data_IF_708110450421
#
_entry.id   IF_708110450421
#
_cell.length_a   1.000
_cell.length_b   1.000
_cell.length_c   1.000
_cell.angle_alpha   90.00
_cell.angle_beta   90.00
_cell.angle_gamma   90.00
#
_symmetry.space_group_name_H-M   'P 1'
#
loop_
_entity.id
_entity.type
_entity.pdbx_description
1 polymer ?
#
# COMPACT_ATOMS: atom_id res chain seq x y z
N UNK A 1 -57.45 -39.24 -40.98
CA UNK A 1 -56.21 -38.56 -40.08
C UNK A 1 -54.73 -38.96 -40.89
N UNK A 2 -53.99 -37.89 -40.69
CA UNK A 2 -52.88 -37.69 -41.23
C UNK A 2 -51.96 -37.81 -40.65
N UNK A 3 -50.90 -39.00 -41.31
CA UNK A 3 -49.50 -39.45 -40.17
C UNK A 3 -48.46 -38.25 -40.71
N UNK A 4 -48.14 -37.68 -39.80
CA UNK A 4 -46.75 -36.57 -39.73
C UNK A 4 -45.28 -37.73 -40.26
N UNK A 5 -44.98 -37.43 -40.52
CA UNK A 5 -43.56 -38.29 -40.71
C UNK A 5 -42.15 -37.15 -40.25
N UNK A 6 -41.95 -38.22 -38.79
CA UNK A 6 -40.90 -37.27 -38.21
C UNK A 6 -39.41 -37.28 -39.20
N UNK A 7 -38.91 -36.14 -39.43
CA UNK A 7 -37.16 -36.35 -39.84
C UNK A 7 -36.76 -35.83 -38.98
N UNK A 8 -35.77 -36.65 -38.38
CA UNK A 8 -34.68 -36.47 -37.56
C UNK A 8 -33.21 -36.32 -38.35
N UNK A 9 -33.35 -34.84 -38.58
CA UNK A 9 -31.83 -34.42 -38.98
C UNK A 9 -31.05 -34.62 -37.61
N UNK A 10 -29.72 -35.49 -38.43
CA UNK A 10 -28.70 -35.50 -37.70
C UNK A 10 -27.12 -34.77 -38.20
N UNK A 11 -27.39 -33.52 -36.98
CA UNK A 11 -26.19 -32.22 -37.59
C UNK A 11 -24.84 -33.22 -37.00
N UNK A 12 -23.85 -33.55 -37.62
CA UNK A 12 -22.94 -33.89 -36.99
C UNK A 12 -22.00 -32.85 -36.48
N UNK A 13 -21.73 -32.32 -35.60
CA UNK A 13 -20.90 -31.30 -35.26
C UNK A 13 -19.56 -32.15 -34.48
N UNK A 14 -18.80 -31.71 -35.75
CA UNK A 14 -17.13 -32.15 -35.51
C UNK A 14 -16.89 -30.85 -34.89
N UNK A 15 -16.68 -31.14 -33.67
CA UNK A 15 -16.00 -30.00 -32.52
C UNK A 15 -14.53 -30.07 -32.82
N UNK A 16 -13.81 -29.34 -33.34
CA UNK A 16 -12.40 -28.92 -33.87
C UNK A 16 -12.33 -28.00 -32.18
N UNK A 17 -10.88 -28.88 -31.37
CA UNK A 17 -11.10 -28.75 -30.18
C UNK A 17 -9.77 -27.62 -30.81
N UNK A 18 -10.20 -26.55 -30.95
CA UNK A 18 -9.01 -25.57 -30.73
C UNK A 18 -8.31 -25.24 -29.30
N UNK A 19 -7.61 -25.71 -29.29
CA UNK A 19 -6.27 -25.65 -28.02
C UNK A 19 -6.30 -24.38 -27.99
N UNK A 20 -6.84 -23.11 -27.50
CA UNK A 20 -5.89 -22.23 -26.71
C UNK A 20 -5.38 -22.53 -25.72
N UNK A 21 -4.20 -22.86 -25.92
CA UNK A 21 -2.94 -22.58 -24.60
C UNK A 21 -3.16 -21.34 -24.16
N UNK A 22 -3.89 -21.03 -23.40
CA UNK A 22 -4.04 -20.34 -22.14
C UNK A 22 -2.89 -20.89 -21.49
N UNK A 23 -1.55 -20.13 -21.43
CA UNK A 23 -0.46 -20.32 -20.39
C UNK A 23 -0.86 -19.83 -18.95
N UNK A 24 -1.68 -20.92 -18.20
CA UNK A 24 -1.49 -20.27 -16.84
C UNK A 24 -0.42 -20.47 -16.27
N UNK A 25 0.86 -19.24 -16.75
CA UNK A 25 2.00 -19.54 -15.63
C UNK A 25 1.63 -19.94 -14.17
N UNK A 26 1.79 -20.82 -13.87
CA UNK A 26 2.09 -21.77 -12.74
C UNK A 26 2.32 -21.27 -11.54
N UNK A 27 1.91 -20.65 -10.87
CA UNK A 27 1.69 -19.75 -9.48
C UNK A 27 2.73 -21.24 -8.44
N UNK A 28 3.33 -20.31 -7.65
CA UNK A 28 3.83 -21.06 -6.36
C UNK A 28 3.60 -20.37 -4.98
N UNK A 29 2.95 -21.23 -4.21
CA UNK A 29 2.62 -20.61 -2.70
C UNK A 29 3.28 -21.16 -1.90
N UNK A 30 3.77 -19.72 -1.59
CA UNK A 30 4.55 -19.89 -0.20
C UNK A 30 3.73 -20.32 1.30
N UNK A 31 3.84 -21.01 2.34
CA UNK A 31 2.78 -21.16 3.52
C UNK A 31 3.92 -21.32 4.79
N UNK A 32 5.40 -21.79 4.58
CA UNK A 32 6.57 -22.19 4.97
C UNK A 32 7.47 -21.24 5.12
N UNK A 33 8.26 -20.88 6.09
CA UNK A 33 9.40 -19.51 6.14
C UNK A 33 10.57 -20.33 5.66
N UNK A 34 10.95 -21.85 5.84
CA UNK A 34 11.81 -22.34 5.70
C UNK A 34 11.78 -22.55 3.84
N UNK A 35 11.01 -22.50 3.37
CA UNK A 35 10.82 -22.53 1.39
C UNK A 35 10.84 -21.51 0.86
N UNK A 36 10.83 -20.25 1.71
CA UNK A 36 10.54 -18.93 1.03
C UNK A 36 12.13 -18.88 -0.51
N UNK A 37 13.48 -18.80 0.71
CA UNK A 37 14.52 -18.87 -0.35
C UNK A 37 14.62 -19.54 -1.82
N UNK A 38 13.86 -21.05 -1.33
CA UNK A 38 14.07 -21.75 -2.46
C UNK A 38 12.64 -21.58 -3.61
N UNK A 39 11.47 -21.03 -2.75
CA UNK A 39 10.26 -20.54 -3.99
C UNK A 39 10.45 -19.18 -4.80
N UNK A 40 11.12 -18.05 -3.84
CA UNK A 40 11.88 -17.07 -4.65
C UNK A 40 12.67 -17.39 -5.65
N UNK A 41 13.34 -18.27 -5.63
CA UNK A 41 14.45 -18.88 -6.03
C UNK A 41 14.16 -19.57 -7.91
N UNK A 42 12.94 -19.98 -7.46
CA UNK A 42 12.69 -21.03 -8.50
C UNK A 42 11.34 -20.14 -9.92
N UNK A 43 10.40 -19.11 -8.92
CA UNK A 43 8.87 -19.49 -8.97
C UNK A 43 9.05 -17.41 -9.91
N UNK A 44 8.62 -16.96 -10.29
CA UNK A 44 8.00 -15.99 -10.74
C UNK A 44 6.73 -15.02 -10.33
N UNK A 45 6.00 -16.41 -10.19
CA UNK A 45 4.40 -15.87 -9.86
C UNK A 45 4.18 -16.10 -8.37
N UNK A 46 4.61 -15.34 -7.50
CA UNK A 46 4.47 -16.11 -6.08
C UNK A 46 3.02 -15.46 -5.32
N UNK A 47 2.66 -16.87 -4.63
CA UNK A 47 1.38 -16.87 -3.73
C UNK A 47 1.78 -16.91 -2.30
N UNK A 48 1.71 -15.78 -1.53
CA UNK A 48 2.53 -15.87 -0.25
C UNK A 48 0.70 -16.33 0.53
N UNK A 49 0.92 -17.11 1.19
CA UNK A 49 -0.36 -17.58 2.34
C UNK A 49 -0.12 -18.29 3.63
N UNK A 50 -1.08 -17.48 4.44
CA UNK A 50 -0.85 -18.15 5.98
C UNK A 50 0.40 -18.47 6.31
N UNK A 51 1.41 -17.70 5.89
CA UNK A 51 3.00 -17.85 6.59
C UNK A 51 3.07 -16.97 7.69
N UNK A 52 3.86 -17.92 8.94
CA UNK A 52 4.01 -17.46 10.19
C UNK A 52 5.68 -17.55 9.56
N UNK A 53 6.22 -15.95 10.35
CA UNK A 53 7.23 -15.49 10.18
C UNK A 53 8.22 -15.88 11.53
N UNK A 54 8.83 -16.37 11.82
CA UNK A 54 9.87 -16.47 13.23
C UNK A 54 9.96 -14.99 13.90
N UNK A 55 9.83 -15.10 15.35
CA UNK A 55 10.30 -13.94 15.97
C UNK A 55 11.77 -13.50 15.64
N UNK A 56 12.02 -12.68 15.62
CA UNK A 56 13.56 -11.74 15.49
C UNK A 56 14.16 -11.96 13.66
N UNK A 57 13.12 -12.71 13.23
CA UNK A 57 13.53 -12.79 11.61
C UNK A 57 12.68 -11.35 10.72
N UNK A 58 13.41 -11.32 9.37
CA UNK A 58 12.55 -10.35 8.65
C UNK A 58 12.36 -11.50 7.16
N UNK A 59 10.79 -11.20 6.62
CA UNK A 59 10.65 -12.00 5.60
C UNK A 59 10.98 -11.00 4.35
N UNK A 60 12.34 -11.70 3.38
CA UNK A 60 12.64 -10.70 2.50
C UNK A 60 12.34 -11.39 1.45
N UNK A 61 11.51 -11.36 0.33
CA UNK A 61 11.10 -11.63 -0.60
C UNK A 61 11.75 -11.16 -1.82
N UNK A 62 13.08 -11.47 -2.12
CA UNK A 62 14.13 -11.21 -3.28
C UNK A 62 13.41 -11.96 -4.59
N UNK A 63 12.62 -11.15 -5.15
CA UNK A 63 11.92 -12.19 -6.28
C UNK A 63 12.79 -11.87 -7.29
N UNK A 64 13.21 -12.62 -8.17
CA UNK A 64 13.82 -12.97 -9.70
C UNK A 64 13.09 -11.19 -10.32
N UNK A 65 14.67 -11.02 -11.38
CA UNK A 65 14.58 -10.16 -12.40
C UNK A 65 13.59 -10.57 -13.01
N UNK A 66 12.32 -10.01 -13.82
CA UNK A 66 11.07 -10.13 -14.64
C UNK A 66 10.49 -10.95 -14.03
N UNK A 67 10.40 -11.52 -12.39
CA UNK A 67 8.94 -11.57 -12.08
C UNK A 67 7.72 -10.16 -11.95
N UNK A 68 6.60 -10.95 -12.12
CA UNK A 68 5.49 -9.67 -12.91
C UNK A 68 4.30 -10.53 -12.16
N UNK A 69 3.88 -9.67 -11.14
CA UNK A 69 2.78 -10.36 -10.62
C UNK A 69 2.71 -11.54 -9.03
N UNK A 70 3.26 -11.12 -8.19
CA UNK A 70 3.01 -11.63 -6.71
C UNK A 70 1.93 -11.12 -6.29
N UNK A 71 1.38 -12.11 -5.94
CA UNK A 71 0.29 -11.33 -4.73
C UNK A 71 0.68 -12.57 -3.17
N UNK A 72 0.41 -11.32 -2.13
CA UNK A 72 0.59 -11.80 -1.18
C UNK A 72 -1.03 -11.79 -0.12
N UNK A 73 -1.41 -12.66 0.13
CA UNK A 73 -2.99 -12.92 0.98
C UNK A 73 -2.85 -13.74 2.09
N UNK A 74 -3.88 -13.42 2.58
CA UNK A 74 -3.87 -13.74 4.51
C UNK A 74 -2.80 -14.00 5.29
N UNK A 75 -1.73 -12.90 5.29
CA UNK A 75 -0.60 -12.79 6.05
C UNK A 75 -1.00 -12.14 6.98
N UNK A 76 -0.68 -12.62 8.34
CA UNK A 76 -1.19 -12.54 10.09
C UNK A 76 0.43 -11.66 10.11
N UNK A 77 0.65 -10.89 10.14
CA UNK A 77 2.06 -10.41 10.95
C UNK A 77 1.70 -9.86 12.09
N UNK A 78 1.77 -10.52 13.64
CA UNK A 78 1.56 -10.26 15.00
C UNK A 78 2.69 -10.05 15.57
N UNK A 79 3.08 -8.91 15.44
CA UNK A 79 4.00 -8.38 15.92
C UNK A 79 3.34 -7.47 17.59
N UNK A 80 2.65 -8.06 17.91
CA UNK A 80 2.11 -6.56 19.50
C UNK A 80 2.47 -7.10 20.47
N UNK A 81 3.59 -8.16 20.67
CA UNK A 81 4.47 -8.36 21.77
C UNK A 81 5.72 -7.38 21.95
N UNK A 82 5.75 -6.66 21.01
CA UNK A 82 6.52 -5.53 21.34
C UNK A 82 6.27 -3.97 21.28
N UNK A 83 4.75 -4.32 21.35
CA UNK A 83 4.50 -2.93 22.33
C UNK A 83 4.90 -3.04 23.63
N UNK A 84 4.64 -4.05 24.79
CA UNK A 84 4.81 -4.28 25.78
C UNK A 84 6.60 -3.50 26.02
N UNK A 85 6.26 -2.50 27.20
CA UNK A 85 7.69 -2.03 27.43
C UNK A 85 7.80 -1.14 26.45
N UNK A 86 7.95 -1.24 25.25
CA UNK A 86 7.94 -0.40 24.10
C UNK A 86 9.39 -1.00 23.26
N UNK A 87 9.17 -2.36 23.58
CA UNK A 87 10.38 -2.84 22.94
C UNK A 87 10.69 -3.05 21.27
N UNK A 88 9.07 -3.19 20.22
CA UNK A 88 9.36 -3.16 19.30
C UNK A 88 9.70 -1.14 18.87
N UNK A 89 10.54 -1.79 17.84
CA UNK A 89 10.76 -0.86 16.70
C UNK A 89 11.27 -1.04 15.31
N UNK A 90 10.76 -0.27 14.58
CA UNK A 90 11.34 -0.41 12.70
C UNK A 90 10.60 -1.93 12.76
N UNK A 91 9.64 -2.52 13.66
CA UNK A 91 8.34 -3.80 13.21
C UNK A 91 8.30 -3.88 11.68
N UNK A 92 8.35 -3.00 10.82
CA UNK A 92 7.21 -2.49 9.73
C UNK A 92 6.78 -3.85 8.97
N UNK A 93 5.33 -3.88 8.90
CA UNK A 93 4.45 -5.11 7.67
C UNK A 93 5.11 -5.19 6.64
N UNK A 94 4.80 -4.27 5.92
CA UNK A 94 5.26 -4.40 4.50
C UNK A 94 6.12 -3.28 4.06
N UNK A 95 7.56 -3.52 3.66
CA UNK A 95 8.54 -2.67 3.11
C UNK A 95 8.58 -2.88 1.78
N UNK A 96 8.16 -2.26 0.47
CA UNK A 96 8.24 -2.16 -0.55
C UNK A 96 9.39 -1.81 -1.78
N UNK A 97 9.69 -2.26 -2.15
CA UNK A 97 11.21 -1.55 -2.97
C UNK A 97 11.77 -2.31 -4.38
N UNK A 98 11.59 -1.71 -5.06
CA UNK A 98 11.78 -2.12 -6.96
C UNK A 98 10.79 -3.44 -7.36
N UNK A 99 9.67 -2.76 -6.47
CA UNK A 99 8.66 -3.83 -6.89
C UNK A 99 7.56 -3.16 -8.12
N UNK A 100 7.12 -4.38 -8.85
CA UNK A 100 5.92 -4.04 -10.02
C UNK A 100 4.85 -4.80 -10.16
N UNK A 101 3.69 -4.65 -10.23
CA UNK A 101 2.61 -5.44 -10.26
C UNK A 101 2.34 -6.18 -9.38
N UNK A 102 2.45 -5.75 -7.64
CA UNK A 102 2.10 -6.51 -6.33
C UNK A 102 0.57 -6.19 -5.83
N UNK A 103 0.57 -7.63 -5.20
CA UNK A 103 -1.14 -7.51 -4.74
C UNK A 103 -0.96 -8.31 -3.12
N UNK A 104 -1.25 -6.97 -2.34
CA UNK A 104 -1.51 -7.46 -1.47
C UNK A 104 -3.20 -7.28 -0.85
N UNK A 105 -3.32 -8.31 0.28
CA UNK A 105 -4.75 -8.40 -0.01
C UNK A 105 -5.17 -9.51 1.89
N UNK A 106 -6.29 -9.11 2.33
CA UNK A 106 -6.86 -9.72 3.25
C UNK A 106 -5.76 -10.08 4.28
N UNK A 107 -4.91 -9.35 4.98
CA UNK A 107 -3.54 -9.09 5.55
C UNK A 107 -4.00 -8.72 6.99
N UNK A 108 -3.43 -8.90 8.11
CA UNK A 108 -3.23 -8.28 9.49
C UNK A 108 -2.12 -8.09 9.49
N UNK A 109 -1.77 -6.91 10.09
CA UNK A 109 -0.98 -6.39 10.75
C UNK A 109 -0.87 -5.45 12.18
N UNK A 110 -0.21 -6.22 13.22
CA UNK A 110 0.07 -5.46 14.42
C UNK A 110 1.66 -5.52 14.62
N UNK A 111 2.10 -3.86 14.69
CA UNK A 111 3.17 -3.84 14.65
C UNK A 111 3.68 -2.36 15.33
N UNK A 112 4.71 -2.04 15.21
CA UNK A 112 5.27 -0.60 15.97
C UNK A 112 5.58 0.40 14.74
N UNK A 113 5.45 0.07 13.74
CA UNK A 113 5.82 0.53 12.51
C UNK A 113 5.11 0.98 11.34
N UNK A 114 5.59 1.20 9.96
CA UNK A 114 4.64 1.17 9.02
C UNK A 114 4.18 0.31 8.89
N UNK A 115 2.47 -0.04 8.66
CA UNK A 115 1.83 -1.37 8.13
C UNK A 115 2.44 -1.33 6.55
N UNK A 116 2.54 -0.67 5.99
CA UNK A 116 2.82 -0.40 4.34
C UNK A 116 3.74 0.33 4.45
N UNK A 117 4.96 0.36 3.75
CA UNK A 117 5.62 1.50 3.69
C UNK A 117 6.61 0.99 1.96
N UNK A 118 5.82 1.81 1.06
CA UNK A 118 6.22 1.72 -0.12
C UNK A 118 7.44 2.74 -0.60
N UNK A 119 8.06 2.73 -0.53
CA UNK A 119 9.53 3.18 -1.08
C UNK A 119 9.88 3.95 -2.62
N UNK A 120 10.03 3.18 -3.73
CA UNK A 120 9.60 2.99 -4.74
C UNK A 120 9.30 1.39 -5.60
N UNK A 121 8.45 1.66 -6.55
CA UNK A 121 7.79 0.74 -7.31
C UNK A 121 6.40 1.06 -8.12
N UNK A 122 5.65 -0.03 -8.93
CA UNK A 122 4.69 0.95 -9.75
C UNK A 122 3.47 -0.30 -10.10
N UNK A 123 2.06 0.31 -9.84
CA UNK A 123 1.28 -1.07 -10.43
C UNK A 123 0.98 -1.69 -9.27
N UNK A 124 0.85 -1.33 -7.98
CA UNK A 124 0.90 -1.70 -6.72
C UNK A 124 -1.15 -1.88 -6.18
N UNK A 125 -1.16 -3.43 -5.99
CA UNK A 125 -3.38 -2.63 -5.13
C UNK A 125 -2.97 -3.59 -3.93
N UNK A 126 -3.09 -2.90 -3.04
CA UNK A 126 -2.94 -3.04 -1.36
C UNK A 126 -4.31 -3.08 -1.14
N UNK A 127 -5.59 -4.12 -0.04
CA UNK A 127 -6.54 -4.04 -0.72
C UNK A 127 -6.79 -5.21 1.12
N UNK A 128 -8.26 -4.61 1.65
CA UNK A 128 -8.33 -5.45 2.91
C UNK A 128 -7.63 -5.57 4.07
N UNK A 129 -6.66 -4.80 4.46
CA UNK A 129 -5.86 -4.75 5.16
C UNK A 129 -6.20 -4.26 6.61
N UNK A 130 -6.00 -5.08 7.98
CA UNK A 130 -5.87 -4.72 8.89
C UNK A 130 -4.73 -4.31 9.70
N UNK A 131 -4.81 -2.91 9.63
CA UNK A 131 -3.27 -2.74 10.58
C UNK A 131 -3.44 -2.14 11.85
N UNK A 132 -2.91 -2.60 12.93
CA UNK A 132 -2.77 -1.83 14.02
C UNK A 132 -1.60 -1.77 15.10
N UNK A 133 -1.21 -0.63 16.02
CA UNK A 133 -0.28 -0.41 16.65
C UNK A 133 0.51 0.57 15.90
N UNK A 134 1.08 0.27 14.89
CA UNK A 134 1.80 0.78 14.06
C UNK A 134 1.62 2.22 13.70
N UNK A 135 2.51 2.97 12.32
CA UNK A 135 2.40 3.97 11.77
C UNK A 135 1.86 4.12 10.40
N UNK A 136 1.35 3.42 10.08
CA UNK A 136 0.16 3.43 9.09
C UNK A 136 -0.16 3.11 7.35
N UNK A 137 -0.78 3.27 6.38
CA UNK A 137 -0.36 3.14 5.41
C UNK A 137 0.53 4.12 4.33
N UNK A 138 2.11 4.06 4.41
CA UNK A 138 3.19 5.01 3.98
C UNK A 138 3.30 5.04 2.88
N UNK A 139 3.82 6.09 1.61
CA UNK A 139 4.50 6.32 1.25
C UNK A 139 6.26 6.83 1.51
N UNK A 140 7.29 6.33 1.72
CA UNK A 140 8.77 7.07 1.73
C UNK A 140 9.54 6.85 0.68
N UNK A 141 9.31 8.22 -0.10
CA UNK A 141 9.60 8.19 -1.38
C UNK A 141 10.78 9.40 -1.28
N UNK A 142 11.99 8.79 -2.06
CA UNK A 142 13.25 9.73 -2.36
C UNK A 142 14.33 9.88 -1.15
N UNK A 143 14.38 8.20 -1.08
CA UNK A 143 15.91 8.69 0.12
C UNK A 143 17.00 8.15 -0.48
N UNK A 144 16.67 7.68 -1.95
CA UNK A 144 18.33 7.72 -2.68
C UNK A 144 18.79 9.34 -3.05
N UNK A 145 20.28 9.22 -3.01
CA UNK A 145 20.82 10.31 -3.47
C UNK A 145 21.32 10.93 -4.64
N UNK A 146 21.49 9.91 -5.91
CA UNK A 146 22.50 9.47 -7.08
C UNK A 146 21.25 9.15 -8.16
N UNK A 147 20.68 8.40 -7.97
CA UNK A 147 19.34 7.14 -9.10
C UNK A 147 17.76 8.21 -8.91
N UNK A 148 17.76 8.76 -9.72
CA UNK A 148 16.01 9.38 -9.86
C UNK A 148 15.23 8.34 -10.08
N UNK A 149 15.56 7.13 -10.70
CA UNK A 149 14.20 6.19 -11.23
C UNK A 149 14.41 5.03 -10.15
N UNK A 150 14.66 4.96 -8.98
CA UNK A 150 14.69 4.50 -7.63
C UNK A 150 14.08 5.21 -6.45
N UNK A 151 13.31 6.77 -7.18
CA UNK A 151 12.66 7.55 -6.09
C UNK A 151 11.46 8.00 -7.21
N UNK A 152 10.35 6.38 -7.59
CA UNK A 152 9.77 6.19 -8.29
C UNK A 152 8.35 5.71 -7.86
N UNK A 153 7.39 6.27 -7.25
CA UNK A 153 6.02 5.37 -6.64
C UNK A 153 5.16 5.97 -7.70
N UNK A 154 4.51 5.33 -9.19
CA UNK A 154 2.95 5.28 -9.58
C UNK A 154 2.33 4.19 -9.87
N UNK A 155 0.98 4.75 -9.60
CA UNK A 155 -0.29 3.49 -10.15
C UNK A 155 -0.49 2.58 -9.02
N UNK A 156 -0.66 3.41 -7.46
CA UNK A 156 -0.67 2.63 -6.00
C UNK A 156 -2.12 2.80 -6.32
N UNK A 157 -3.05 1.55 -5.72
CA UNK A 157 -4.28 1.73 -4.93
C UNK A 157 -4.16 0.83 -3.73
N UNK A 158 -4.32 2.09 -2.46
CA UNK A 158 -4.93 1.20 -1.09
C UNK A 158 -6.12 1.08 -0.97
N UNK A 159 -7.37 -0.10 -0.53
CA UNK A 159 -8.57 0.01 -0.92
C UNK A 159 -9.42 -0.94 0.45
N UNK A 160 -10.23 -0.61 1.09
CA UNK A 160 -10.96 -1.13 1.93
C UNK A 160 -9.85 -1.36 3.05
N UNK A 161 -9.27 -0.66 3.60
CA UNK A 161 -8.26 -0.84 4.75
C UNK A 161 -8.66 -0.14 6.17
N UNK A 162 -8.25 -0.95 7.26
CA UNK A 162 -8.73 -0.25 8.42
C UNK A 162 -7.43 0.06 9.07
N UNK A 163 -7.19 1.19 9.71
CA UNK A 163 -5.84 1.74 10.50
C UNK A 163 -6.21 2.13 11.59
N UNK A 164 -5.62 1.45 13.06
CA UNK A 164 -6.51 0.99 13.63
C UNK A 164 -5.44 1.54 15.28
N UNK A 165 -5.67 2.53 16.24
CA UNK A 165 -4.30 2.68 17.61
C UNK A 165 -3.04 2.85 16.97
N UNK A 166 -2.94 3.27 15.77
CA UNK A 166 -1.62 3.92 15.36
C UNK A 166 -1.36 5.36 15.20
N UNK A 167 0.03 5.89 15.37
CA UNK A 167 0.44 6.84 14.84
C UNK A 167 -0.54 7.74 13.68
N UNK A 168 -0.18 7.46 12.38
CA UNK A 168 -0.65 7.96 11.17
C UNK A 168 -1.69 6.83 10.83
N UNK A 169 -2.80 7.26 10.08
CA UNK A 169 -3.54 6.65 9.07
C UNK A 169 -2.96 6.43 7.84
N UNK A 170 -3.01 8.13 6.93
CA UNK A 170 -2.55 7.82 5.67
C UNK A 170 -1.05 8.43 5.74
N UNK A 171 0.07 8.50 5.29
CA UNK A 171 1.27 8.91 5.56
C UNK A 171 1.92 8.60 4.21
N UNK A 172 2.00 9.92 3.42
CA UNK A 172 3.08 10.22 2.60
C UNK A 172 4.13 11.23 2.78
N UNK A 173 5.31 10.41 2.48
CA UNK A 173 6.76 11.20 3.27
C UNK A 173 7.73 11.70 1.92
N UNK A 174 7.97 12.29 1.68
CA UNK A 174 9.35 12.68 1.34
C UNK A 174 10.82 13.04 1.63
N UNK A 175 11.72 12.74 1.17
CA UNK A 175 12.67 12.77 1.49
C UNK A 175 13.66 13.82 0.70
N UNK A 176 14.17 14.69 1.26
CA UNK A 176 14.75 16.26 1.19
C UNK A 176 15.93 16.06 0.80
N UNK A 177 16.60 14.95 0.99
CA UNK A 177 17.96 15.18 0.67
C UNK A 177 18.16 13.89 -0.23
N UNK A 178 17.59 13.90 -0.80
CA UNK A 178 17.24 12.87 -1.85
C UNK A 178 17.73 13.73 -3.48
N UNK A 179 17.90 13.02 -3.90
CA UNK A 179 17.78 13.45 -5.81
C UNK A 179 16.33 13.40 -6.03
N UNK A 180 16.10 13.73 -7.42
CA UNK A 180 15.18 13.94 -8.05
C UNK A 180 13.77 12.58 -7.95
N UNK A 181 12.44 12.95 -8.41
CA UNK A 181 11.63 11.90 -8.38
C UNK A 181 10.50 11.89 -7.97
N UNK A 182 9.42 11.28 -8.58
CA UNK A 182 7.62 11.50 -8.03
C UNK A 182 7.47 10.23 -7.60
N UNK A 183 5.57 10.78 -7.26
CA UNK A 183 4.54 10.03 -6.78
C UNK A 183 3.79 9.93 -7.35
N UNK A 184 3.10 9.51 -8.32
CA UNK A 184 1.52 9.84 -9.45
C UNK A 184 0.63 8.55 -9.16
N UNK A 185 -0.42 9.41 -9.33
CA UNK A 185 -1.85 7.92 -9.58
C UNK A 185 -1.56 7.48 -8.40
N UNK A 186 -1.70 8.15 -7.23
CA UNK A 186 -1.66 7.09 -5.99
C UNK A 186 -3.38 7.52 -5.45
N UNK A 187 -3.90 6.23 -5.32
CA UNK A 187 -5.51 6.35 -4.91
C UNK A 187 -5.47 5.76 -3.62
N UNK A 188 -6.06 6.64 -2.26
CA UNK A 188 -6.63 5.74 -1.16
C UNK A 188 -8.12 6.09 -1.29
N UNK A 189 -8.97 4.38 -1.03
CA UNK A 189 -10.25 4.44 -0.74
C UNK A 189 -11.24 3.34 -0.36
N UNK A 190 -11.90 4.01 0.92
CA UNK A 190 -12.46 3.45 2.05
C UNK A 190 -11.34 3.14 2.91
N UNK A 191 -10.95 3.88 3.37
CA UNK A 191 -10.36 3.60 4.32
C UNK A 191 -10.86 4.49 5.69
N UNK A 192 -10.96 2.98 6.84
CA UNK A 192 -11.62 3.47 7.96
C UNK A 192 -10.18 3.69 8.86
N UNK A 193 -10.30 4.73 9.75
CA UNK A 193 -9.71 4.93 11.05
C UNK A 193 -9.99 5.06 12.29
N UNK A 194 -9.61 4.27 13.31
CA UNK A 194 -9.91 4.71 14.65
C UNK A 194 -8.51 4.70 15.54
N UNK A 195 -9.00 5.91 16.39
CA UNK A 195 -8.11 5.79 17.48
C UNK A 195 -6.94 6.34 17.33
N UNK A 196 -6.45 7.29 15.91
CA UNK A 196 -5.38 8.04 15.68
C UNK A 196 -4.75 8.76 16.70
N UNK A 197 -3.79 8.24 17.02
CA UNK A 197 -2.92 9.05 17.89
C UNK A 197 -2.33 10.69 17.75
N UNK A 198 -1.47 10.68 16.10
CA UNK A 198 -1.07 11.83 15.51
C UNK A 198 -1.97 12.58 14.20
N UNK A 199 -1.65 12.04 13.46
CA UNK A 199 -2.18 12.37 11.79
C UNK A 199 -3.15 11.38 11.30
N UNK A 200 -4.26 11.79 10.98
CA UNK A 200 -5.45 11.17 10.25
C UNK A 200 -4.78 10.79 9.10
N UNK A 201 -4.42 11.95 8.05
CA UNK A 201 -3.97 11.93 6.61
C UNK A 201 -2.41 13.32 6.74
N UNK A 202 -1.57 12.68 6.88
CA UNK A 202 0.17 13.14 6.67
C UNK A 202 0.55 13.28 5.18
N UNK A 203 0.45 14.28 4.58
CA UNK A 203 1.81 14.58 3.14
C UNK A 203 2.66 15.45 4.03
N UNK A 204 3.95 15.07 3.64
CA UNK A 204 5.05 15.76 3.91
C UNK A 204 6.13 15.70 3.28
N UNK A 205 6.69 17.00 2.74
CA UNK A 205 7.86 16.85 1.71
C UNK A 205 9.23 17.19 2.58
N UNK A 206 9.49 17.17 3.74
CA UNK A 206 10.34 17.87 4.68
C UNK A 206 10.90 16.39 5.29
N UNK A 207 11.14 15.46 5.13
CA UNK A 207 11.84 13.99 5.85
C UNK A 207 13.41 14.58 5.81
N UNK A 208 14.31 14.33 6.56
CA UNK A 208 15.73 14.25 6.09
C UNK A 208 16.76 13.64 7.42
N UNK A 209 17.54 13.09 7.57
CA UNK A 209 18.10 11.83 8.03
C UNK A 209 16.96 11.12 9.54
N UNK A 210 15.90 10.84 8.64
CA UNK A 210 14.88 10.03 9.56
C UNK A 210 13.96 10.79 10.23
N UNK A 211 13.99 11.73 10.16
CA UNK A 211 12.49 12.95 10.60
C UNK A 211 12.32 14.15 10.12
N UNK A 212 11.41 14.48 10.36
CA UNK A 212 11.03 16.03 9.80
C UNK A 212 11.49 17.08 10.04
N UNK A 213 12.02 17.89 9.51
CA UNK A 213 12.51 19.35 9.11
C UNK A 213 11.81 20.39 9.62
N UNK A 214 10.22 20.55 8.93
CA UNK A 214 9.65 21.89 8.61
C UNK A 214 9.73 22.75 7.97
N UNK A 215 10.81 21.96 6.64
CA UNK A 215 11.34 22.47 5.54
C UNK A 215 10.79 21.81 4.53
N UNK A 216 9.92 22.03 3.67
CA UNK A 216 9.39 20.65 2.85
C UNK A 216 10.40 21.36 1.14
N UNK A 217 10.67 20.12 0.50
CA UNK A 217 11.62 20.05 -0.21
C UNK A 217 10.79 19.97 -1.47
N UNK A 218 11.15 20.09 -2.99
CA UNK A 218 10.33 19.90 -3.69
C UNK A 218 11.15 19.44 -5.08
N UNK A 219 12.07 18.60 -4.77
CA UNK A 219 12.32 17.09 -5.47
C UNK A 219 11.91 16.08 -5.73
N UNK A 220 11.06 15.99 -5.07
CA UNK A 220 10.03 14.78 -5.57
C UNK A 220 8.70 15.18 -5.53
N UNK A 221 7.99 14.81 -6.95
CA UNK A 221 7.13 15.49 -7.66
C UNK A 221 5.68 15.10 -6.76
N UNK A 222 4.88 15.27 -6.19
CA UNK A 222 3.31 14.91 -5.62
C UNK A 222 2.35 15.00 -6.79
N UNK A 223 1.76 14.11 -7.79
CA UNK A 223 0.90 14.38 -8.67
C UNK A 223 -0.52 13.31 -8.34
N UNK A 224 -1.68 13.68 -8.42
CA UNK A 224 -2.87 12.45 -8.84
C UNK A 224 -2.80 11.79 -7.30
N UNK A 225 -2.94 12.42 -5.94
CA UNK A 225 -3.08 11.94 -4.88
C UNK A 225 -4.58 11.93 -4.56
N UNK A 226 -5.19 11.25 -5.02
CA UNK A 226 -6.64 10.91 -4.50
C UNK A 226 -7.12 9.92 -3.31
N UNK A 227 -8.22 10.92 -2.52
CA UNK A 227 -8.27 10.12 -1.69
C UNK A 227 -10.11 9.90 -1.61
N UNK A 228 -10.61 8.98 -1.35
CA UNK A 228 -11.98 8.63 -1.43
C UNK A 228 -12.69 7.99 -0.35
N UNK A 229 -13.45 8.09 0.72
CA UNK A 229 -14.11 7.59 1.55
C UNK A 229 -13.32 7.40 2.78
N UNK A 230 -12.60 8.34 3.07
CA UNK A 230 -11.67 8.27 4.23
C UNK A 230 -11.83 8.49 5.42
N UNK A 231 -12.18 7.80 6.44
CA UNK A 231 -13.31 8.35 7.95
C UNK A 231 -12.62 7.53 8.76
N UNK A 232 -13.23 8.27 10.01
CA UNK A 232 -12.82 8.10 11.49
C UNK A 232 -12.66 9.32 12.28
N UNK A 233 -11.93 8.14 13.19
CA UNK A 233 -11.80 9.20 14.71
C UNK A 233 -10.29 8.99 15.25
N UNK A 234 -9.81 10.25 15.57
CA UNK A 234 -8.72 10.16 16.57
C UNK A 234 -8.59 10.45 18.10
N UNK A 235 -7.86 10.16 18.96
CA UNK A 235 -7.65 10.20 20.51
C UNK A 235 -6.58 10.75 20.83
N UNK A 236 -5.65 10.95 20.30
CA UNK A 236 -4.16 11.63 20.77
C UNK A 236 -3.93 13.11 21.19
N UNK A 237 -3.25 13.89 22.24
CA UNK A 237 -3.31 14.97 22.59
C UNK A 237 -2.33 15.51 21.41
N UNK A 238 -1.88 14.91 20.44
CA UNK A 238 -1.57 16.05 19.55
C UNK A 238 -2.04 16.06 18.14
N UNK A 239 -3.13 15.19 17.46
CA UNK A 239 -3.72 14.36 16.70
C UNK A 239 -4.15 15.75 16.25
N UNK A 240 -4.29 15.50 14.86
CA UNK A 240 -4.97 16.34 13.78
C UNK A 240 -5.46 16.07 12.69
N UNK A 241 -6.15 15.82 11.67
CA UNK A 241 -6.83 15.28 11.29
C UNK A 241 -5.90 15.04 9.52
N UNK A 242 -5.90 16.30 9.59
CA UNK A 242 -4.86 16.30 7.95
C UNK A 242 -4.12 17.47 8.14
N UNK A 243 -2.59 17.03 7.81
CA UNK A 243 -1.47 17.54 7.45
C UNK A 243 -0.71 17.46 5.85
N UNK A 244 -0.41 19.06 5.44
CA UNK A 244 -0.17 19.30 4.32
C UNK A 244 1.14 19.86 4.18
N UNK A 245 2.46 19.65 4.03
CA UNK A 245 3.54 20.25 4.29
C UNK A 245 4.09 19.88 2.73
N UNK A 246 3.66 20.56 1.87
CA UNK A 246 4.15 20.62 0.23
C UNK A 246 5.19 21.37 -0.33
N UNK A 247 6.14 21.36 -0.82
CA UNK A 247 7.35 22.34 -1.37
C UNK A 247 6.92 23.39 -2.35
N UNK A 248 6.86 24.42 -2.47
CA UNK A 248 6.69 25.26 -3.66
C UNK A 248 6.53 24.65 -5.58
N UNK A 249 6.05 24.41 -5.87
CA UNK A 249 4.91 23.67 -7.23
C UNK A 249 5.43 22.30 -7.14
N UNK A 250 5.34 21.42 -6.00
CA UNK A 250 5.66 20.10 -5.86
C UNK A 250 4.45 19.29 -5.76
N UNK A 251 3.42 19.66 -5.30
CA UNK A 251 2.11 19.32 -5.15
C UNK A 251 1.05 19.76 -6.28
N UNK A 252 0.25 18.70 -6.92
CA UNK A 252 -0.77 19.01 -7.81
C UNK A 252 -1.77 17.93 -8.27
N UNK A 253 -3.42 17.98 -8.46
CA UNK A 253 -4.37 17.36 -8.77
C UNK A 253 -4.78 16.46 -8.00
N UNK A 254 -4.80 17.08 -6.52
CA UNK A 254 -4.96 16.08 -5.45
C UNK A 254 -6.78 16.11 -5.58
N UNK A 255 -7.78 14.98 -5.90
CA UNK A 255 -8.97 15.26 -5.62
C UNK A 255 -9.42 14.07 -4.62
N UNK A 256 -9.85 14.99 -3.44
CA UNK A 256 -10.52 14.49 -2.34
C UNK A 256 -11.69 14.60 -2.25
N UNK A 257 -12.54 13.30 -1.87
CA UNK A 257 -13.48 13.34 -1.91
C UNK A 257 -14.36 12.21 -0.14
N UNK A 258 -15.41 12.46 0.77
CA UNK A 258 -15.82 11.70 1.16
C UNK A 258 -14.69 12.01 2.64
N UNK A 259 -13.34 12.58 2.84
CA UNK A 259 -12.55 13.11 3.52
C UNK A 259 -13.47 13.56 5.16
N UNK A 260 -13.58 12.51 6.12
CA UNK A 260 -14.29 12.96 7.41
C UNK A 260 -13.63 12.81 8.71
N UNK A 261 -12.71 13.18 9.37
CA UNK A 261 -11.74 12.57 10.51
C UNK A 261 -12.15 13.44 11.36
N UNK A 262 -12.23 13.14 12.62
CA UNK A 262 -12.96 13.42 14.07
C UNK A 262 -12.28 13.26 15.13
N UNK A 263 -12.59 14.10 16.48
CA UNK A 263 -11.85 13.65 17.77
C UNK A 263 -10.89 14.61 17.86
N UNK A 264 -9.88 14.95 16.59
CA UNK A 264 -8.61 15.66 17.26
C UNK A 264 -8.68 16.86 18.25
N UNK A 265 -7.49 17.16 18.98
CA UNK A 265 -7.11 18.04 19.59
C UNK A 265 -6.38 19.37 18.77
N UNK A 266 -5.85 19.16 17.12
CA UNK A 266 -4.88 20.36 16.92
C UNK A 266 -6.03 20.08 15.29
N UNK A 267 -6.21 21.89 15.02
CA UNK A 267 -6.68 22.11 13.73
C UNK A 267 -5.94 21.43 12.36
N UNK A 268 -6.51 21.16 10.99
CA UNK A 268 -5.93 20.69 10.35
C UNK A 268 -4.67 21.84 9.72
N UNK A 269 -4.00 21.53 8.84
CA UNK A 269 -2.76 22.58 8.40
C UNK A 269 -2.12 22.18 7.02
N UNK A 270 -2.59 22.84 6.43
CA UNK A 270 -2.30 22.87 5.02
C UNK A 270 -1.46 23.84 4.25
N UNK A 271 -0.68 23.72 3.54
CA UNK A 271 -0.20 24.79 2.36
C UNK A 271 -0.23 24.39 1.19
N UNK A 272 -0.86 23.59 1.03
CA UNK A 272 -1.79 23.21 -0.49
C UNK A 272 -3.09 22.41 -0.18
N UNK A 273 -4.35 22.97 -1.11
CA UNK A 273 -5.72 22.85 -0.63
C UNK A 273 -6.14 21.46 -1.71
N UNK A 274 -6.39 20.24 -1.48
CA UNK A 274 -6.61 19.12 -2.25
C UNK A 274 -8.23 20.03 -3.00
N UNK A 275 -8.67 19.46 -4.43
CA UNK A 275 -9.94 19.68 -4.19
C UNK A 275 -10.99 18.77 -3.95
N UNK A 276 -11.94 19.53 -3.63
CA UNK A 276 -13.20 18.59 -2.68
C UNK A 276 -12.74 18.82 -1.17
N UNK A 277 -11.45 19.12 -0.72
CA UNK A 277 -11.65 19.24 1.01
C UNK A 277 -11.14 20.29 0.96
N UNK A 278 -11.38 21.17 2.57
CA UNK A 278 -11.20 22.51 3.10
C UNK A 278 -9.92 21.95 4.37
N UNK A 279 -9.06 22.67 4.40
CA UNK A 279 -8.47 22.37 5.66
C UNK A 279 -8.93 23.14 6.96
N UNK A 280 -9.64 22.53 7.64
CA UNK A 280 -9.96 23.41 8.88
C UNK A 280 -9.88 23.06 10.38
#
# INVERSE_FOLDING_TARGET
MKRQILIIVFVVLSFVSFGYGYNLTESCTINDFNKVDNIVKSCKNIVVENLLVPAGKTLNLHLQTGSKDTTISGWNIDCSAGDKNALGHNTDGFDMSSVENIRIENSIVKNQDDCVAVNYGKNLHISNLNCSGGHGLSLSVGMNKKDPSVNVVSNVTFTDCSVTHSRNGIHVKTHRDGTTGYISNVTYNNIHLLSISYYGVNVQQDYQNGGSTGHAGNNIQIKNLNLHNVQGTMTGSNSMPVYILCGSGSCSNFIWNGVSISGNKKHSSCNYHPNGYTCT
#
